data_IF_716624658372
#
_entry.id   IF_716624658372
#
_cell.length_a   1.000
_cell.length_b   1.000
_cell.length_c   1.000
_cell.angle_alpha   90.00
_cell.angle_beta   90.00
_cell.angle_gamma   90.00
#
_symmetry.space_group_name_H-M   'P 1'
#
loop_
_entity.id
_entity.type
_entity.pdbx_description
1 polymer ?
#
# COMPACT_ATOMS: atom_id res chain seq x y z
N UNK A 1 100.95 -36.37 -10.31
CA UNK A 1 99.58 -36.94 -9.68
C UNK A 1 98.60 -35.89 -9.59
N UNK A 2 97.44 -36.16 -10.16
CA UNK A 2 96.13 -35.42 -9.91
C UNK A 2 95.74 -34.77 -8.72
N UNK A 3 95.00 -33.56 -9.07
CA UNK A 3 95.03 -32.97 -7.62
C UNK A 3 93.41 -33.11 -6.84
N UNK A 4 93.39 -32.58 -5.87
CA UNK A 4 92.26 -32.30 -5.04
C UNK A 4 90.94 -32.41 -5.91
N UNK A 5 89.88 -33.38 -5.58
CA UNK A 5 88.75 -32.70 -5.87
C UNK A 5 88.10 -30.73 -5.66
N UNK A 6 87.25 -30.55 -6.65
CA UNK A 6 87.30 -29.53 -6.52
C UNK A 6 85.84 -28.96 -5.18
N UNK A 7 86.17 -27.69 -4.40
CA UNK A 7 84.95 -27.77 -3.50
C UNK A 7 83.39 -27.75 -4.21
N UNK A 8 82.26 -28.60 -3.32
CA UNK A 8 81.28 -28.76 -3.60
C UNK A 8 80.63 -26.74 -4.23
N UNK A 9 79.26 -27.17 -5.26
CA UNK A 9 78.86 -25.94 -5.65
C UNK A 9 78.14 -25.26 -4.47
N UNK A 10 78.34 -23.72 -4.66
CA UNK A 10 77.21 -23.61 -4.13
C UNK A 10 75.55 -23.84 -3.75
N UNK A 11 74.71 -23.97 -2.92
CA UNK A 11 73.11 -24.03 -2.95
C UNK A 11 72.69 -23.18 -3.80
N UNK A 12 71.74 -23.59 -4.39
CA UNK A 12 70.80 -23.11 -5.48
C UNK A 12 69.88 -21.94 -4.91
N UNK A 13 69.78 -21.06 -5.14
CA UNK A 13 69.16 -19.99 -4.89
C UNK A 13 67.19 -20.12 -4.61
N UNK A 14 67.03 -19.48 -3.68
CA UNK A 14 65.59 -19.96 -3.11
C UNK A 14 64.27 -19.73 -4.22
N UNK A 15 63.37 -20.54 -4.49
CA UNK A 15 62.08 -20.35 -5.27
C UNK A 15 61.49 -19.18 -5.57
N UNK A 16 60.94 -18.47 -6.46
CA UNK A 16 60.30 -17.24 -6.33
C UNK A 16 58.91 -17.62 -4.84
N UNK A 17 58.54 -16.05 -4.44
CA UNK A 17 57.44 -16.37 -3.56
C UNK A 17 56.18 -16.93 -4.62
N UNK A 18 55.08 -17.46 -4.09
CA UNK A 18 53.83 -17.74 -4.47
C UNK A 18 52.95 -16.52 -4.88
N UNK A 19 52.36 -16.74 -5.84
CA UNK A 19 51.34 -15.91 -6.28
C UNK A 19 50.42 -15.41 -5.14
N UNK A 20 50.07 -14.18 -5.38
CA UNK A 20 48.62 -14.04 -4.69
C UNK A 20 47.39 -14.79 -4.74
N UNK A 21 46.86 -14.89 -3.60
CA UNK A 21 45.51 -15.50 -3.33
C UNK A 21 44.52 -14.77 -4.47
N UNK A 22 43.16 -15.85 -4.65
CA UNK A 22 42.31 -15.18 -5.71
C UNK A 22 41.64 -13.96 -4.64
N UNK A 23 40.82 -13.41 -5.33
CA UNK A 23 39.61 -12.17 -4.79
C UNK A 23 38.65 -13.04 -3.75
N UNK A 24 38.19 -12.75 -3.11
CA UNK A 24 37.19 -13.03 -2.20
C UNK A 24 35.76 -13.25 -2.78
N UNK A 25 35.22 -13.97 -2.42
CA UNK A 25 33.18 -14.02 -3.28
C UNK A 25 32.51 -12.65 -3.07
N UNK A 26 31.95 -12.31 -3.86
CA UNK A 26 30.84 -11.47 -3.48
C UNK A 26 30.31 -11.40 -2.28
N UNK A 27 29.92 -10.27 -2.34
CA UNK A 27 28.87 -10.15 -1.35
C UNK A 27 27.61 -10.88 -0.68
N UNK A 28 26.65 -10.56 -0.28
CA UNK A 28 25.43 -11.44 -0.18
C UNK A 28 24.21 -10.44 -0.61
N UNK A 29 23.21 -10.17 -1.02
CA UNK A 29 22.26 -9.44 -1.65
C UNK A 29 22.10 -8.37 -0.39
N UNK A 30 21.23 -7.45 -0.89
CA UNK A 30 20.83 -6.26 -0.15
C UNK A 30 19.39 -6.36 0.18
N UNK A 31 18.79 -5.94 1.22
CA UNK A 31 17.34 -6.80 2.00
C UNK A 31 16.30 -5.74 0.96
N UNK A 32 15.41 -6.92 1.21
CA UNK A 32 14.12 -6.47 0.15
C UNK A 32 13.37 -4.77 0.56
N UNK A 33 12.79 -4.23 -0.47
CA UNK A 33 12.61 -3.10 -0.72
C UNK A 33 11.06 -2.59 0.14
N UNK A 34 11.11 -1.57 1.22
CA UNK A 34 10.25 -1.17 1.52
C UNK A 34 8.45 -1.85 0.88
N UNK A 35 7.34 -2.08 1.76
CA UNK A 35 6.03 -2.09 1.13
C UNK A 35 5.70 -1.29 0.37
N UNK A 36 4.65 -1.19 -0.42
CA UNK A 36 4.54 0.20 -1.23
C UNK A 36 3.55 0.66 -0.15
N UNK A 37 3.41 1.99 -0.84
CA UNK A 37 1.43 2.98 0.18
C UNK A 37 0.46 2.21 -0.52
N UNK A 38 0.48 2.41 1.37
CA UNK A 38 -1.50 2.00 1.10
C UNK A 38 -2.61 2.46 -0.39
N UNK A 39 -3.53 1.94 -0.68
CA UNK A 39 -4.32 2.07 -1.78
C UNK A 39 -4.97 3.39 -1.43
N UNK A 40 -5.73 4.21 -2.56
CA UNK A 40 -6.69 5.56 -2.10
C UNK A 40 -7.95 4.59 -1.58
N UNK A 41 -8.47 5.83 -0.86
CA UNK A 41 -9.89 5.74 -0.55
C UNK A 41 -11.08 5.52 -1.46
N UNK A 42 -11.97 4.82 -0.93
CA UNK A 42 -13.38 4.44 -1.87
C UNK A 42 -13.72 5.76 -2.38
N UNK A 43 -14.60 5.71 -3.48
CA UNK A 43 -15.38 6.85 -3.97
C UNK A 43 -16.58 7.11 -2.51
N UNK A 44 -16.91 8.04 -2.09
CA UNK A 44 -17.94 8.60 -1.47
C UNK A 44 -19.18 7.22 -2.64
N UNK A 45 -20.19 7.34 -1.57
CA UNK A 45 -21.19 6.29 -2.04
C UNK A 45 -22.49 7.55 -2.93
N UNK A 46 -23.56 6.86 -3.53
CA UNK A 46 -24.05 7.78 -4.18
C UNK A 46 -25.02 8.18 -3.15
N UNK A 47 -26.00 9.67 -3.73
CA UNK A 47 -26.63 10.61 -3.13
C UNK A 47 -28.45 9.15 -2.82
N UNK A 48 -28.69 9.37 -1.66
CA UNK A 48 -29.94 8.95 -1.54
C UNK A 48 -30.73 9.40 -2.22
N UNK A 49 -32.17 8.24 -2.24
CA UNK A 49 -33.15 8.53 -3.05
C UNK A 49 -33.84 9.74 -2.80
N UNK A 50 -34.65 10.70 -3.34
CA UNK A 50 -36.10 11.71 -2.76
C UNK A 50 -36.84 11.04 -2.33
N UNK A 51 -37.21 11.93 -1.24
CA UNK A 51 -38.33 11.76 -0.39
C UNK A 51 -39.96 11.79 -0.89
N UNK A 52 -40.57 10.69 -0.69
CA UNK A 52 -42.00 10.74 -1.34
C UNK A 52 -42.59 12.00 -0.98
N UNK A 53 -43.81 12.04 -2.28
CA UNK A 53 -44.40 13.59 -1.70
C UNK A 53 -45.22 13.61 -0.75
N UNK A 54 -45.67 14.44 -0.70
CA UNK A 54 -46.36 14.89 1.06
C UNK A 54 -47.85 14.33 0.73
N UNK A 55 -48.33 14.04 1.46
CA UNK A 55 -50.00 13.90 1.58
C UNK A 55 -50.54 15.19 1.02
N UNK A 56 -51.87 14.81 -0.11
CA UNK A 56 -52.81 15.81 0.06
C UNK A 56 -53.32 16.66 1.25
N UNK A 57 -53.24 17.91 1.16
CA UNK A 57 -54.09 18.42 2.45
C UNK A 57 -55.40 18.81 1.90
N UNK A 58 -56.00 18.39 3.34
CA UNK A 58 -57.59 18.05 3.25
C UNK A 58 -58.17 19.78 2.69
N UNK A 59 -58.23 19.48 1.87
CA UNK A 59 -59.41 21.01 1.74
C UNK A 59 -60.54 20.58 2.30
N UNK A 60 -61.04 21.71 3.26
CA UNK A 60 -62.30 21.51 3.86
C UNK A 60 -63.15 22.30 2.66
N UNK A 61 -64.59 21.26 2.59
CA UNK A 61 -65.39 21.53 1.21
C UNK A 61 -66.14 22.65 1.69
N UNK A 62 -66.40 23.26 2.61
CA UNK A 62 -67.28 24.48 2.96
C UNK A 62 -66.96 25.11 4.26
N UNK A 63 -66.24 26.60 4.05
CA UNK A 63 -66.42 27.32 5.49
C UNK A 63 -67.58 27.79 5.70
N UNK A 64 -68.33 27.35 6.99
CA UNK A 64 -69.23 27.73 7.37
C UNK A 64 -69.38 29.52 7.59
N UNK A 65 -70.53 29.78 7.65
CA UNK A 65 -70.74 31.50 7.83
C UNK A 65 -70.25 31.91 9.20
N UNK A 66 -70.11 30.83 10.27
CA UNK A 66 -70.04 30.82 11.96
C UNK A 66 -68.49 30.32 11.48
N UNK A 67 -67.58 29.99 10.73
CA UNK A 67 -65.94 30.09 11.03
C UNK A 67 -65.79 28.70 11.73
N UNK A 68 -66.55 27.30 11.13
CA UNK A 68 -66.46 26.00 11.91
C UNK A 68 -65.58 25.27 10.44
N UNK A 69 -64.71 24.09 10.62
CA UNK A 69 -63.74 23.50 10.17
C UNK A 69 -64.95 22.03 10.14
N UNK A 70 -65.94 21.76 9.13
CA UNK A 70 -66.22 20.50 8.63
C UNK A 70 -65.65 19.55 8.00
N UNK A 71 -65.65 18.36 8.72
CA UNK A 71 -64.83 17.17 7.84
C UNK A 71 -65.88 16.32 7.08
N UNK A 72 -65.02 15.35 6.22
CA UNK A 72 -66.05 14.71 5.32
C UNK A 72 -66.77 13.58 6.48
N UNK A 73 -66.32 13.37 7.60
CA UNK A 73 -66.87 12.60 8.51
C UNK A 73 -68.05 13.07 9.18
N UNK A 74 -68.66 14.70 8.60
CA UNK A 74 -69.62 15.13 9.55
C UNK A 74 -68.79 15.57 10.93
N UNK A 75 -67.94 15.21 11.47
CA UNK A 75 -67.28 15.99 12.84
C UNK A 75 -66.90 17.72 12.07
N UNK A 76 -66.97 18.44 13.25
CA UNK A 76 -66.68 19.59 13.76
C UNK A 76 -65.81 19.41 14.39
N UNK A 77 -64.85 20.85 14.14
CA UNK A 77 -63.45 21.60 15.27
C UNK A 77 -64.36 22.99 14.93
#
# INVERSE_FOLDING_TARGET
DPGPPGPDGQPGVPGPGGGQGPPGPPGPPGPAGLPGSDGQPGVPGPSGLAGSTGEKGICPRYCAIDGGVFFEDGTRR
#
